data_IF_563071267719
#
_entry.id   IF_563071267719
#
_cell.length_a   1.000
_cell.length_b   1.000
_cell.length_c   1.000
_cell.angle_alpha   90.00
_cell.angle_beta   90.00
_cell.angle_gamma   90.00
#
_symmetry.space_group_name_H-M   'P 1'
#
loop_
_entity.id
_entity.type
_entity.pdbx_description
1 polymer ?
#
# COMPACT_ATOMS: atom_id res chain seq x y z
N UNK A 1 -1.23 -6.70 -1.60
CA UNK A 1 -0.21 -6.78 -0.62
C UNK A 1 -0.49 -7.82 0.85
N UNK A 2 -1.45 -7.92 1.38
CA UNK A 2 -1.86 -8.73 2.12
C UNK A 2 -2.43 -10.19 2.14
N UNK A 3 -2.66 -10.33 1.21
CA UNK A 3 -3.48 -11.76 0.53
C UNK A 3 -1.74 -12.22 0.01
N UNK A 4 -1.21 -11.19 -0.76
CA UNK A 4 -0.37 -12.11 -0.85
C UNK A 4 1.07 -12.81 -0.04
N UNK A 5 1.30 -11.97 0.74
CA UNK A 5 1.97 -12.14 1.97
C UNK A 5 1.74 -12.93 2.85
N UNK A 6 -0.29 -13.02 2.97
CA UNK A 6 -0.45 -14.44 3.60
C UNK A 6 -1.01 -15.48 2.83
N UNK A 7 -0.81 -15.47 1.58
CA UNK A 7 -0.27 -16.65 0.44
C UNK A 7 1.08 -17.25 0.70
N UNK A 8 2.01 -16.21 0.71
CA UNK A 8 3.53 -16.75 1.09
C UNK A 8 3.32 -17.51 2.26
N UNK A 9 2.87 -17.00 3.32
CA UNK A 9 3.20 -17.36 4.61
C UNK A 9 2.50 -18.71 4.73
N UNK A 10 1.32 -18.78 4.21
CA UNK A 10 0.17 -20.17 3.69
C UNK A 10 1.00 -21.36 3.04
N UNK A 11 2.11 -20.50 1.93
CA UNK A 11 2.73 -21.36 1.28
C UNK A 11 4.16 -21.74 1.74
N UNK A 12 4.61 -21.07 2.69
CA UNK A 12 5.87 -21.19 3.48
C UNK A 12 5.34 -22.13 4.81
N UNK A 13 4.66 -22.28 5.53
CA UNK A 13 4.20 -22.82 6.18
C UNK A 13 3.77 -24.38 5.91
N UNK A 14 4.29 -24.87 5.09
CA UNK A 14 3.78 -26.55 4.76
C UNK A 14 4.89 -26.98 5.17
N UNK A 15 4.65 -28.18 5.86
CA UNK A 15 6.09 -28.47 5.77
C UNK A 15 6.53 -29.22 4.68
N UNK A 16 8.12 -29.74 5.05
CA UNK A 16 8.91 -29.99 3.79
C UNK A 16 8.43 -31.39 3.09
N UNK A 17 7.93 -31.41 1.79
CA UNK A 17 7.20 -32.40 0.93
C UNK A 17 8.52 -33.25 0.43
N UNK A 18 7.89 -34.36 -0.18
CA UNK A 18 9.13 -35.09 -0.64
C UNK A 18 9.38 -34.96 -2.07
N UNK A 19 8.67 -33.60 -2.67
CA UNK A 19 9.41 -33.62 -3.43
C UNK A 19 10.32 -31.79 -3.54
N UNK A 20 10.18 -31.47 -2.40
CA UNK A 20 11.37 -29.81 -2.32
C UNK A 20 11.41 -30.66 -0.75
N UNK A 21 12.94 -31.41 -0.70
CA UNK A 21 13.27 -31.51 0.60
C UNK A 21 14.50 -30.24 1.14
N UNK A 22 14.81 -28.92 0.46
CA UNK A 22 15.32 -28.49 1.17
C UNK A 22 14.27 -26.35 1.00
N UNK A 23 13.10 -26.41 0.95
CA UNK A 23 12.40 -25.61 1.34
C UNK A 23 11.64 -24.74 -0.25
N UNK A 24 10.92 -24.12 -0.36
CA UNK A 24 10.07 -23.03 -1.06
C UNK A 24 10.70 -21.61 -1.05
N UNK A 25 11.27 -21.37 -0.68
CA UNK A 25 12.66 -19.85 -0.56
C UNK A 25 12.64 -18.98 -1.74
N UNK A 26 12.90 -20.46 -3.11
CA UNK A 26 12.80 -19.05 -4.18
C UNK A 26 11.74 -18.90 -4.69
N UNK A 27 10.69 -19.93 -4.92
CA UNK A 27 9.41 -19.31 -4.63
C UNK A 27 8.84 -18.19 -4.92
N UNK A 28 8.95 -17.86 -2.83
CA UNK A 28 8.74 -17.04 -2.65
C UNK A 28 8.88 -15.41 -3.19
N UNK A 29 10.50 -15.64 -2.90
CA UNK A 29 11.26 -14.48 -3.86
C UNK A 29 10.99 -14.19 -4.90
N UNK A 30 10.46 -15.26 -6.16
CA UNK A 30 10.01 -14.90 -7.55
C UNK A 30 8.45 -14.26 -7.06
N UNK A 31 7.70 -14.84 -6.18
CA UNK A 31 6.06 -14.52 -6.14
C UNK A 31 6.30 -12.42 -5.51
N UNK A 32 7.04 -12.31 -4.68
CA UNK A 32 7.47 -11.50 -4.22
C UNK A 32 8.03 -10.07 -4.95
N UNK A 33 8.49 -10.10 -6.21
CA UNK A 33 9.22 -10.05 -7.49
C UNK A 33 8.23 -9.46 -8.42
N UNK A 34 7.14 -10.39 -8.64
CA UNK A 34 6.07 -10.19 -9.24
C UNK A 34 5.14 -9.04 -8.61
N UNK A 35 4.77 -9.26 -7.40
CA UNK A 35 4.37 -8.53 -6.71
C UNK A 35 4.82 -6.81 -6.70
N UNK A 36 5.85 -6.33 -6.47
CA UNK A 36 6.78 -5.73 -6.35
C UNK A 36 6.55 -4.81 -8.15
N UNK A 37 6.66 -6.01 -8.86
CA UNK A 37 6.40 -5.00 -10.21
C UNK A 37 5.17 -4.43 -10.72
N UNK A 38 4.14 -5.36 -10.19
CA UNK A 38 2.52 -4.57 -10.62
C UNK A 38 2.55 -3.84 -9.64
N UNK A 39 3.24 -3.78 -8.44
CA UNK A 39 3.10 -1.87 -7.77
C UNK A 39 3.69 -1.02 -8.40
N UNK A 40 4.89 -1.10 -9.01
CA UNK A 40 5.48 -0.19 -9.94
C UNK A 40 4.64 0.61 -10.55
N UNK A 41 4.09 -0.49 -11.36
CA UNK A 41 2.96 0.04 -12.87
C UNK A 41 2.18 0.70 -12.06
N UNK A 42 1.88 0.10 -10.72
CA UNK A 42 0.48 0.79 -10.22
C UNK A 42 1.00 2.41 -9.40
N UNK A 43 2.35 2.66 -9.36
CA UNK A 43 2.64 3.73 -8.51
C UNK A 43 2.81 4.52 -9.90
N UNK A 44 3.22 4.05 -10.77
CA UNK A 44 3.88 5.22 -11.80
C UNK A 44 2.39 6.09 -12.82
N UNK A 45 1.53 4.63 -12.51
CA UNK A 45 -0.08 4.59 -13.10
C UNK A 45 -0.97 6.42 -12.25
N UNK A 46 -0.96 6.15 -10.48
CA UNK A 46 -1.09 6.67 -10.03
C UNK A 46 -0.11 8.49 -10.30
N UNK A 47 1.23 8.50 -10.38
CA UNK A 47 2.11 9.65 -10.26
C UNK A 47 1.51 10.15 -11.70
N UNK A 48 1.56 9.38 -12.98
CA UNK A 48 1.05 10.17 -13.94
C UNK A 48 -0.56 10.68 -13.74
N UNK A 49 -1.57 10.02 -13.52
CA UNK A 49 -2.57 10.78 -12.92
C UNK A 49 -2.68 12.30 -11.91
N UNK A 50 -1.32 11.88 -11.20
CA UNK A 50 -1.27 13.51 -10.53
C UNK A 50 -0.78 14.26 -11.01
N UNK A 51 0.05 14.24 -11.95
CA UNK A 51 0.47 15.19 -12.57
C UNK A 51 -0.26 15.97 -13.75
N UNK A 52 -0.93 14.48 -14.67
CA UNK A 52 -2.13 15.30 -15.80
C UNK A 52 -3.02 16.06 -14.89
N UNK A 53 -3.73 15.63 -13.59
CA UNK A 53 -4.53 16.69 -12.74
C UNK A 53 -4.13 18.06 -12.30
N UNK A 54 -2.56 17.97 -11.91
CA UNK A 54 -1.57 19.44 -11.94
C UNK A 54 -1.91 20.42 -13.10
N UNK A 55 -1.64 19.85 -14.14
CA UNK A 55 -1.39 20.38 -15.69
C UNK A 55 -2.96 21.04 -16.29
N UNK A 56 -3.74 20.01 -16.22
CA UNK A 56 -5.02 19.97 -16.67
C UNK A 56 -5.89 21.31 -16.13
N UNK A 57 -5.77 21.13 -15.14
CA UNK A 57 -6.32 21.85 -13.67
C UNK A 57 -7.34 20.82 -12.70
N UNK A 58 -6.70 20.75 -11.88
CA UNK A 58 -7.68 19.45 -10.87
C UNK A 58 -9.25 19.83 -10.90
N UNK A 59 -9.57 18.70 -11.16
CA UNK A 59 -11.30 19.02 -11.00
C UNK A 59 -11.58 18.27 -9.44
N UNK A 60 -13.09 18.71 -9.30
CA UNK A 60 -13.14 18.52 -7.79
C UNK A 60 -13.76 16.91 -7.60
N UNK A 61 -13.07 16.11 -6.38
CA UNK A 61 -12.75 14.76 -6.28
C UNK A 61 -14.28 14.22 -5.92
N UNK A 62 -14.62 13.34 -6.28
CA UNK A 62 -16.07 13.24 -6.37
C UNK A 62 -16.15 12.37 -4.33
N UNK A 63 -17.63 12.85 -3.97
CA UNK A 63 -17.92 12.19 -2.70
C UNK A 63 -17.33 11.08 -2.32
N UNK A 64 -17.26 10.07 -3.27
CA UNK A 64 -17.51 8.23 -3.22
C UNK A 64 -15.88 8.24 -2.68
N UNK A 65 -15.20 8.90 -3.22
CA UNK A 65 -13.42 9.03 -3.43
C UNK A 65 -13.12 9.16 -1.69
N UNK A 66 -14.19 10.18 -1.13
CA UNK A 66 -13.67 10.62 0.30
C UNK A 66 -14.19 9.45 1.18
N UNK A 67 -15.04 8.58 0.74
CA UNK A 67 -15.91 7.33 1.72
C UNK A 67 -14.58 6.32 1.35
N UNK A 68 -14.27 6.04 0.18
CA UNK A 68 -13.93 5.17 0.20
C UNK A 68 -12.39 4.99 0.69
N UNK A 69 -12.07 6.65 1.04
CA UNK A 69 -10.20 6.66 1.58
C UNK A 69 -10.60 6.60 3.10
N UNK A 70 -11.79 7.23 3.90
CA UNK A 70 -12.50 7.25 4.63
C UNK A 70 -12.10 5.01 5.49
N UNK A 71 -12.99 4.94 4.16
CA UNK A 71 -13.28 3.22 4.90
C UNK A 71 -11.56 2.15 4.27
N UNK A 72 -10.99 2.96 3.75
CA UNK A 72 -9.62 2.04 3.66
C UNK A 72 -9.01 2.49 5.21
N UNK A 73 -9.21 3.56 5.58
CA UNK A 73 -7.90 4.02 6.27
C UNK A 73 -8.50 3.40 7.55
N UNK A 74 -9.80 3.44 8.38
CA UNK A 74 -10.22 2.41 9.22
C UNK A 74 -10.28 0.88 8.69
N UNK A 75 -10.23 0.60 7.89
CA UNK A 75 -10.08 -0.97 7.78
C UNK A 75 -8.44 -1.15 8.07
N UNK A 76 -7.62 -0.55 7.23
CA UNK A 76 -6.08 -0.87 7.86
C UNK A 76 -5.95 -0.64 8.98
N UNK A 77 -6.49 0.77 10.13
CA UNK A 77 -6.34 0.48 10.99
C UNK A 77 -6.61 -0.55 11.62
N UNK A 78 -7.83 -1.19 12.04
CA UNK A 78 -8.63 -2.11 12.24
C UNK A 78 -7.47 -3.62 12.17
N UNK A 79 -7.31 -3.46 11.07
CA UNK A 79 -6.13 -4.88 10.76
C UNK A 79 -4.18 -4.52 11.22
N UNK A 80 -4.17 -3.10 11.57
CA UNK A 80 -3.01 -2.63 12.20
C UNK A 80 -3.15 -2.99 13.74
N UNK A 81 -4.21 -2.98 14.54
CA UNK A 81 -4.48 -3.28 15.77
C UNK A 81 -4.36 -4.84 16.24
N UNK A 82 -5.39 -5.55 15.21
CA UNK A 82 -5.63 -7.18 15.19
C UNK A 82 -4.18 -7.68 14.82
N UNK A 83 -3.45 -7.24 14.44
CA UNK A 83 -2.31 -7.89 13.87
C UNK A 83 -1.35 -7.46 15.50
N UNK A 84 -0.69 -6.42 15.53
CA UNK A 84 -0.40 -6.06 16.97
C UNK A 84 -0.55 -6.86 17.64
N UNK A 85 -1.87 -6.85 18.13
CA UNK A 85 -2.19 -7.66 19.31
C UNK A 85 -1.75 -8.91 19.20
N UNK A 86 -2.12 -9.52 17.94
CA UNK A 86 -1.84 -11.03 17.85
C UNK A 86 -0.27 -11.50 17.75
N UNK A 87 -0.16 -10.45 17.13
CA UNK A 87 1.77 -10.64 17.25
C UNK A 87 2.52 -10.74 18.59
N UNK A 88 1.84 -9.38 19.68
CA UNK A 88 2.46 -9.64 21.03
C UNK A 88 2.09 -10.84 21.73
N UNK A 89 1.10 -11.36 21.75
CA UNK A 89 0.12 -11.85 22.28
C UNK A 89 0.92 -13.49 21.93
N UNK A 90 1.19 -14.24 20.78
CA UNK A 90 1.92 -15.07 20.36
C UNK A 90 3.67 -14.72 20.03
N UNK A 91 4.25 -13.66 20.62
CA UNK A 91 5.54 -13.25 20.79
C UNK A 91 5.93 -13.46 18.92
N UNK A 92 4.97 -13.20 17.77
CA UNK A 92 5.79 -13.72 16.49
C UNK A 92 6.52 -12.36 15.94
N UNK A 93 7.48 -12.34 15.68
CA UNK A 93 8.44 -11.18 15.17
C UNK A 93 7.68 -10.66 13.81
N UNK A 94 7.48 -11.82 13.25
CA UNK A 94 6.62 -12.20 11.58
C UNK A 94 5.60 -11.41 11.87
N UNK A 95 4.66 -11.67 12.73
CA UNK A 95 3.28 -11.44 12.68
C UNK A 95 3.25 -9.97 12.91
N UNK A 96 4.03 -9.14 14.03
CA UNK A 96 4.70 -8.12 14.31
C UNK A 96 5.52 -7.06 12.83
N UNK A 97 5.94 -7.63 11.91
CA UNK A 97 6.39 -7.08 11.06
C UNK A 97 5.22 -6.55 10.04
N UNK A 98 4.04 -7.78 9.83
CA UNK A 98 3.19 -7.61 8.87
C UNK A 98 2.27 -6.34 9.44
N UNK A 99 2.19 -6.18 10.66
CA UNK A 99 1.47 -5.10 11.52
C UNK A 99 2.43 -3.64 11.26
N UNK A 100 3.56 -3.39 11.48
CA UNK A 100 4.24 -2.01 11.19
C UNK A 100 4.05 -2.52 8.86
N UNK A 101 3.66 -3.08 8.72
CA UNK A 101 3.77 -2.60 6.94
C UNK A 101 2.31 -2.39 7.03
N UNK A 102 1.32 -2.78 7.79
CA UNK A 102 0.22 -2.23 7.52
C UNK A 102 -0.24 -1.09 7.95
N UNK A 103 0.86 -0.06 8.94
CA UNK A 103 1.24 1.25 9.43
C UNK A 103 1.36 2.26 8.16
N UNK A 104 2.01 1.56 7.20
CA UNK A 104 2.71 2.41 6.26
C UNK A 104 1.07 2.97 5.35
N UNK A 105 0.57 1.46 5.00
CA UNK A 105 -1.01 2.09 4.43
C UNK A 105 -1.80 2.54 4.90
N UNK A 106 -1.84 3.07 6.46
CA UNK A 106 -2.72 3.74 7.28
C UNK A 106 -2.45 4.93 7.23
N UNK A 107 -0.53 5.43 6.76
CA UNK A 107 -0.19 6.21 6.66
C UNK A 107 -0.71 7.23 5.41
N UNK A 108 -0.48 6.23 4.25
CA UNK A 108 -1.18 6.28 2.98
C UNK A 108 -2.47 6.61 2.71
N UNK A 109 -3.29 5.25 3.35
CA UNK A 109 -5.06 6.07 3.15
C UNK A 109 -5.42 7.55 3.93
N UNK A 110 -4.85 7.76 4.94
CA UNK A 110 -4.96 9.26 6.19
C UNK A 110 -4.40 10.19 4.67
N UNK A 111 -3.29 10.03 4.05
CA UNK A 111 -2.94 11.16 2.81
C UNK A 111 -3.70 11.47 2.09
N UNK A 112 -3.86 10.27 1.66
CA UNK A 112 -5.26 10.53 0.25
C UNK A 112 -6.49 10.89 1.17
N UNK A 113 -6.77 10.76 2.00
CA UNK A 113 -8.05 11.29 3.16
C UNK A 113 -8.41 12.28 3.03
N UNK A 114 -7.15 13.23 3.51
CA UNK A 114 -6.63 15.01 3.92
C UNK A 114 -7.07 15.29 1.91
N UNK A 115 -6.01 14.56 1.41
CA UNK A 115 -6.17 15.40 0.35
C UNK A 115 -7.37 15.65 -0.45
N UNK A 116 -8.33 14.27 -0.46
CA UNK A 116 -9.50 14.59 -1.24
C UNK A 116 -10.19 15.71 -0.25
N UNK A 117 -10.30 15.44 1.19
CA UNK A 117 -10.98 16.39 1.87
C UNK A 117 -10.85 17.71 1.34
N UNK A 118 -9.69 17.82 1.46
CA UNK A 118 -8.80 19.51 1.56
C UNK A 118 -9.60 20.07 -0.17
N UNK A 119 -9.40 19.26 -1.07
CA UNK A 119 -9.94 19.51 -1.93
C UNK A 119 -11.73 19.56 -2.33
N UNK A 120 -12.42 18.92 -2.04
CA UNK A 120 -13.75 19.37 -1.64
C UNK A 120 -14.21 20.42 -0.97
N UNK A 121 -13.56 20.94 0.16
CA UNK A 121 -13.41 21.97 0.84
C UNK A 121 -13.28 23.13 0.26
N UNK A 122 -12.21 23.24 -0.93
CA UNK A 122 -11.66 23.74 -1.30
C UNK A 122 -12.60 24.70 -2.77
N UNK A 123 -13.17 23.06 -3.23
CA UNK A 123 -14.44 23.58 -4.08
C UNK A 123 -15.83 24.68 -3.74
N UNK A 124 -16.12 23.77 -2.33
CA UNK A 124 -17.14 24.84 -1.62
C UNK A 124 -17.28 26.14 -1.25
N UNK A 125 -15.74 26.04 -0.52
CA UNK A 125 -14.78 27.81 -0.18
C UNK A 125 -14.41 28.92 -1.32
N UNK A 126 -14.37 27.78 -2.51
CA UNK A 126 -13.89 28.45 -3.91
C UNK A 126 -12.43 28.92 -3.59
N UNK A 127 -11.81 27.98 -2.91
CA UNK A 127 -10.03 28.17 -2.35
C UNK A 127 -9.81 27.28 -3.97
N UNK A 128 -9.23 27.73 -5.04
CA UNK A 128 -8.59 27.18 -5.95
C UNK A 128 -7.38 26.30 -5.86
N UNK A 129 -6.29 27.14 -4.56
CA UNK A 129 -4.93 26.09 -4.30
C UNK A 129 -5.90 24.72 -3.42
N UNK A 130 -6.44 24.57 -2.97
CA UNK A 130 -6.88 23.13 -1.83
C UNK A 130 -7.23 22.25 -3.31
N UNK A 131 -7.89 22.96 -4.33
CA UNK A 131 -8.35 21.74 -5.26
C UNK A 131 -7.32 21.17 -5.73
N UNK A 132 -5.48 21.32 -5.76
CA UNK A 132 -4.37 20.80 -5.94
C UNK A 132 -4.21 19.39 -4.59
N UNK A 133 -4.62 19.08 -3.53
CA UNK A 133 -4.12 18.78 -2.09
C UNK A 133 -4.81 17.59 -3.03
N UNK A 134 -5.85 17.20 -3.65
CA UNK A 134 -5.60 15.33 -4.10
C UNK A 134 -4.75 15.62 -4.68
N UNK A 135 -4.06 15.95 -5.39
CA UNK A 135 -3.30 15.57 -6.52
C UNK A 135 -1.55 15.51 -6.07
N UNK A 136 -1.46 16.53 -4.68
CA UNK A 136 -0.14 16.16 -4.08
C UNK A 136 -0.36 15.08 -3.38
N UNK A 137 -1.57 14.72 -2.10
CA UNK A 137 -1.17 13.90 -1.89
C UNK A 137 -1.72 12.39 -2.67
N UNK A 138 -1.81 12.05 -4.25
CA UNK A 138 -2.33 11.07 -5.15
C UNK A 138 -0.46 10.98 -4.70
N UNK A 139 0.20 12.02 -5.28
CA UNK A 139 2.00 12.34 -6.01
C UNK A 139 2.67 11.19 -4.60
N UNK A 140 2.09 11.95 -3.32
CA UNK A 140 3.18 10.88 -2.34
C UNK A 140 2.62 9.57 -1.95
N UNK A 141 1.56 9.48 -2.19
CA UNK A 141 1.66 7.85 -1.89
C UNK A 141 1.91 7.35 -3.25
N UNK A 142 1.67 7.47 -4.47
CA UNK A 142 2.42 6.90 -5.18
C UNK A 142 3.67 6.49 -5.22
N UNK A 143 4.87 7.54 -4.44
CA UNK A 143 6.22 7.11 -3.90
C UNK A 143 6.42 6.50 -3.24
N UNK A 144 5.09 6.35 -2.22
CA UNK A 144 5.52 5.54 -0.94
C UNK A 144 5.19 4.26 -1.44
N UNK A 145 4.32 3.84 -2.34
CA UNK A 145 4.17 2.91 -3.25
C UNK A 145 5.18 1.87 -3.65
N UNK A 146 5.90 3.20 -4.43
CA UNK A 146 7.38 2.88 -4.96
C UNK A 146 8.14 2.10 -4.00
N UNK A 147 8.26 3.40 -2.98
CA UNK A 147 9.41 2.75 -2.35
C UNK A 147 9.36 1.39 -1.65
N UNK A 148 7.56 0.97 -1.28
CA UNK A 148 7.44 -0.51 -0.70
C UNK A 148 7.74 -1.30 -2.21
N UNK A 149 7.37 -1.22 -3.18
CA UNK A 149 7.44 -1.98 -4.25
C UNK A 149 8.99 -2.40 -4.77
N UNK A 150 10.31 -1.59 -4.77
CA UNK A 150 11.78 -1.32 -4.64
C UNK A 150 12.03 -2.34 -3.71
N UNK A 151 11.61 -2.04 -2.14
CA UNK A 151 12.17 -3.13 -1.18
C UNK A 151 11.38 -4.31 -1.25
N UNK A 152 10.66 -4.80 -2.16
CA UNK A 152 9.97 -6.36 -2.86
C UNK A 152 10.76 -6.18 -3.92
N UNK A 153 11.33 -5.82 -4.70
CA UNK A 153 12.14 -6.25 -5.82
C UNK A 153 13.56 -6.59 -5.62
N UNK A 154 14.37 -6.10 -4.78
CA UNK A 154 15.39 -5.86 -4.89
C UNK A 154 16.44 -7.35 -3.84
N UNK A 155 16.01 -7.77 -3.12
CA UNK A 155 16.03 -9.23 -2.24
C UNK A 155 15.99 -10.69 -3.40
N UNK A 156 15.08 -10.17 -4.11
CA UNK A 156 15.02 -11.13 -5.70
C UNK A 156 16.18 -11.01 -6.72
N UNK A 157 16.15 -9.73 -6.89
CA UNK A 157 17.97 -9.67 -7.96
C UNK A 157 18.98 -10.00 -7.11
N UNK A 158 18.98 -10.08 -6.24
CA UNK A 158 19.90 -10.65 -5.10
C UNK A 158 20.32 -12.07 -5.20
N UNK A 159 19.21 -13.04 -5.17
CA UNK A 159 18.99 -14.00 -5.02
C UNK A 159 19.18 -14.82 -6.44
N UNK A 160 18.78 -14.17 -8.07
CA UNK A 160 19.12 -14.91 -9.01
C UNK A 160 20.39 -14.62 -9.99
#
# INVERSE_FOLDING_TARGET
>A
ASIAVLAVIGISNKPPDQDHPFGHGKAEVISEAIVGIILVIVSVYILIEAILSFVEGPGVPQYSALFAALISYAAKEILYRYSIKQGEKWNSKAIIAIAYDHKGDIVASLAAFIGVLLAIIGSIRGWSYLLYADAIASAIVAYLIFKISMELIRPSVEVL
#
